data_IF_221033602238
#
_entry.id   IF_221033602238
#
_cell.length_a   1.000
_cell.length_b   1.000
_cell.length_c   1.000
_cell.angle_alpha   90.00
_cell.angle_beta   90.00
_cell.angle_gamma   90.00
#
_symmetry.space_group_name_H-M   'P 1'
#
loop_
_entity.id
_entity.type
_entity.pdbx_description
1 polymer ?
#
# COMPACT_ATOMS: atom_id res chain seq x y z
N UNK A 1 -15.06 5.35 4.96
CA UNK A 1 -13.60 5.26 4.21
C UNK A 1 -13.83 3.65 3.57
N UNK A 2 -12.69 3.41 2.48
CA UNK A 2 -12.62 2.43 2.46
C UNK A 2 -11.02 1.95 2.22
N UNK A 3 -10.23 1.04 2.80
CA UNK A 3 -9.42 -0.04 2.32
C UNK A 3 -9.39 -0.14 0.87
N UNK A 4 -8.12 0.08 0.12
CA UNK A 4 -7.77 -0.29 -1.21
C UNK A 4 -6.23 -1.14 -0.81
N UNK A 5 -6.39 -2.35 -1.07
CA UNK A 5 -4.99 -2.88 -1.25
C UNK A 5 -4.74 -3.83 -2.41
N UNK A 6 -3.66 -3.23 -3.06
CA UNK A 6 -3.08 -3.39 -4.55
C UNK A 6 -2.34 -4.97 -4.36
N UNK A 7 -2.90 -5.87 -4.88
CA UNK A 7 -2.37 -7.73 -5.09
C UNK A 7 -2.45 -8.04 -6.02
N UNK A 8 -1.99 -6.86 -7.03
CA UNK A 8 -2.01 -7.44 -8.53
C UNK A 8 -1.19 -8.18 -9.19
N UNK A 9 0.37 -7.98 -8.54
CA UNK A 9 1.47 -8.09 -9.23
C UNK A 9 2.27 -9.27 -8.67
N UNK A 10 3.06 -10.21 -9.74
CA UNK A 10 3.92 -11.15 -10.54
C UNK A 10 4.99 -11.23 -9.36
N UNK A 11 5.58 -10.82 -8.77
CA UNK A 11 6.72 -10.73 -7.86
C UNK A 11 7.67 -11.49 -8.19
N UNK A 12 8.25 -11.08 -9.43
CA UNK A 12 9.19 -12.21 -10.32
C UNK A 12 10.66 -12.37 -9.21
N UNK A 13 10.61 -11.13 -8.18
CA UNK A 13 11.98 -11.17 -7.79
C UNK A 13 12.11 -12.39 -6.61
N UNK A 14 11.12 -12.77 -6.25
CA UNK A 14 10.59 -13.70 -4.90
C UNK A 14 10.93 -15.34 -5.99
N UNK A 15 10.94 -15.66 -7.13
CA UNK A 15 10.92 -16.95 -7.24
C UNK A 15 12.24 -17.06 -6.93
N UNK A 16 11.80 -19.14 -6.87
CA UNK A 16 10.84 -19.83 -7.36
C UNK A 16 9.45 -19.75 -6.19
N UNK A 17 9.55 -19.07 -4.95
CA UNK A 17 8.67 -18.88 -4.07
C UNK A 17 7.40 -18.37 -4.84
N UNK A 18 7.08 -17.46 -5.18
CA UNK A 18 6.20 -16.81 -6.03
C UNK A 18 5.50 -17.69 -7.21
N UNK A 19 5.91 -18.85 -8.04
CA UNK A 19 5.59 -19.47 -9.25
C UNK A 19 4.07 -19.78 -8.83
N UNK A 20 4.08 -20.77 -7.49
CA UNK A 20 2.93 -20.95 -7.20
C UNK A 20 1.75 -20.20 -6.51
N UNK A 21 2.87 -19.21 -5.30
CA UNK A 21 1.55 -18.78 -4.54
C UNK A 21 1.66 -17.31 -4.51
N UNK A 22 0.90 -16.03 -4.67
CA UNK A 22 0.83 -14.58 -4.82
C UNK A 22 1.64 -14.12 -3.52
N UNK A 23 2.74 -13.20 -4.08
CA UNK A 23 3.58 -12.55 -3.04
C UNK A 23 2.72 -11.91 -1.66
N UNK A 24 1.40 -11.61 -1.55
CA UNK A 24 1.09 -11.19 -0.32
C UNK A 24 0.17 -12.58 0.48
N UNK A 25 0.22 -13.58 -0.09
CA UNK A 25 -0.09 -14.65 0.41
C UNK A 25 1.04 -15.49 1.07
N UNK A 26 2.53 -15.24 1.03
CA UNK A 26 3.53 -15.97 1.13
C UNK A 26 3.58 -15.55 2.91
N UNK A 27 4.08 -16.94 3.68
CA UNK A 27 3.43 -16.74 5.15
C UNK A 27 4.78 -16.28 5.93
N UNK A 28 4.45 -15.27 6.72
CA UNK A 28 5.36 -15.06 7.58
C UNK A 28 5.00 -15.28 8.96
N UNK A 29 5.43 -16.44 9.20
CA UNK A 29 4.90 -16.82 10.62
C UNK A 29 3.50 -17.12 10.30
N UNK A 30 3.16 -17.16 11.44
CA UNK A 30 1.51 -17.73 11.64
C UNK A 30 0.33 -17.16 10.93
N UNK A 31 0.71 -16.22 9.75
CA UNK A 31 -0.30 -15.54 8.82
C UNK A 31 0.57 -14.98 7.37
N UNK A 32 -0.05 -14.63 6.89
CA UNK A 32 1.00 -14.00 5.28
C UNK A 32 0.69 -12.68 5.36
N UNK A 33 1.30 -11.89 4.44
CA UNK A 33 0.97 -10.53 4.44
C UNK A 33 0.25 -10.27 4.53
N UNK A 34 -1.27 -10.41 3.46
CA UNK A 34 -2.35 -10.00 3.60
C UNK A 34 -2.91 -10.24 4.90
N UNK A 35 -2.45 -11.49 5.04
CA UNK A 35 -3.34 -11.62 6.80
C UNK A 35 -3.28 -10.81 7.25
N UNK A 36 -2.25 -10.23 7.94
CA UNK A 36 -1.59 -9.35 8.39
C UNK A 36 -2.38 -7.75 8.37
N UNK A 37 -1.81 -7.26 6.98
CA UNK A 37 -2.56 -6.38 6.30
C UNK A 37 -4.03 -6.25 6.76
N UNK A 38 -4.99 -7.33 6.54
CA UNK A 38 -6.11 -7.09 6.85
C UNK A 38 -6.66 -6.85 8.68
N UNK A 39 -5.50 -8.09 9.53
CA UNK A 39 -6.09 -7.93 10.62
C UNK A 39 -5.42 -6.69 11.16
N UNK A 40 -4.77 -5.33 10.66
CA UNK A 40 -4.34 -4.53 11.30
C UNK A 40 -5.27 -3.42 10.96
N UNK A 41 -5.68 -3.24 9.52
CA UNK A 41 -6.61 -2.33 9.21
C UNK A 41 -7.86 -2.74 10.23
N UNK A 42 -8.70 -4.84 10.11
CA UNK A 42 -10.04 -4.77 11.05
C UNK A 42 -9.31 -3.66 12.56
N UNK A 43 -8.27 -3.99 13.15
CA UNK A 43 -8.16 -3.59 14.48
C UNK A 43 -8.22 -1.87 15.04
N UNK A 44 -8.16 -1.30 13.37
CA UNK A 44 -8.04 0.41 13.26
C UNK A 44 -9.54 0.95 12.92
N UNK A 45 -9.63 -0.38 13.12
CA UNK A 45 -12.14 -0.32 12.82
C UNK A 45 -12.33 -0.09 11.51
N UNK A 46 -11.06 -0.26 10.29
CA UNK A 46 -11.85 0.16 9.05
C UNK A 46 -12.48 -1.40 8.58
N UNK A 47 -13.52 -1.25 7.68
CA UNK A 47 -14.93 -2.37 7.74
C UNK A 47 -14.61 -2.64 5.95
N UNK A 48 -14.45 -1.79 5.11
CA UNK A 48 -15.01 -2.10 3.89
C UNK A 48 -13.57 -1.89 2.80
N UNK A 49 -13.71 -2.79 1.88
CA UNK A 49 -12.03 -3.26 1.19
C UNK A 49 -12.43 -3.02 0.22
N UNK A 50 -11.50 -2.53 -0.61
CA UNK A 50 -11.14 -2.92 -1.85
C UNK A 50 -9.97 -3.86 -2.64
N UNK A 51 -10.01 -5.14 -2.89
CA UNK A 51 -8.57 -5.96 -2.65
C UNK A 51 -8.25 -5.93 -4.88
N UNK A 52 -7.25 -5.15 -5.02
CA UNK A 52 -7.26 -5.37 -6.40
C UNK A 52 -6.24 -6.81 -6.93
N UNK A 53 -6.94 -7.54 -7.26
CA UNK A 53 -6.42 -8.96 -7.85
C UNK A 53 -5.81 -8.86 -9.22
N UNK A 54 -5.27 -10.21 -9.55
CA UNK A 54 -4.25 -9.86 -11.25
C UNK A 54 -4.02 -11.81 -10.99
N UNK A 55 -2.16 -11.66 -10.83
CA UNK A 55 -1.42 -13.06 -10.89
C UNK A 55 -2.27 -13.75 -9.45
N UNK A 56 -2.73 -15.24 -10.03
CA UNK A 56 -3.18 -15.97 -8.96
C UNK A 56 -4.53 -15.28 -7.96
N UNK A 57 -5.11 -15.01 -8.25
CA UNK A 57 -6.28 -13.91 -7.91
C UNK A 57 -6.98 -15.07 -6.87
N UNK A 58 -7.47 -16.34 -7.28
CA UNK A 58 -8.24 -17.31 -6.88
C UNK A 58 -8.02 -17.98 -5.51
N UNK A 59 -6.43 -17.71 -5.30
CA UNK A 59 -5.93 -18.10 -4.11
C UNK A 59 -6.33 -16.69 -3.00
N UNK A 60 -6.04 -15.51 -3.68
CA UNK A 60 -6.57 -14.41 -2.78
C UNK A 60 -7.92 -14.70 -1.90
N UNK A 61 -8.80 -14.90 -2.89
CA UNK A 61 -10.03 -14.89 -3.14
C UNK A 61 -10.39 -15.89 -1.86
N UNK A 62 -9.96 -17.04 -1.93
CA UNK A 62 -10.41 -18.03 -1.43
C UNK A 62 -9.52 -17.92 0.21
N UNK A 63 -8.53 -17.43 0.35
CA UNK A 63 -7.86 -16.77 1.50
C UNK A 63 -8.74 -15.81 1.97
N UNK A 64 -9.32 -14.77 1.58
CA UNK A 64 -10.16 -14.22 1.98
C UNK A 64 -11.71 -14.78 2.80
N UNK A 65 -12.22 -15.53 1.69
CA UNK A 65 -13.14 -16.44 2.11
C UNK A 65 -13.22 -17.32 3.28
N UNK A 66 -12.33 -17.88 3.12
CA UNK A 66 -11.84 -18.64 4.31
C UNK A 66 -11.74 -18.63 5.43
N UNK A 67 -10.79 -16.68 6.22
CA UNK A 67 -9.96 -16.70 6.83
C UNK A 67 -10.66 -15.45 7.45
N UNK A 68 -11.53 -14.90 6.54
CA UNK A 68 -12.41 -13.58 7.45
C UNK A 68 -13.74 -13.36 6.28
N UNK A 69 -14.65 -14.81 6.69
CA UNK A 69 -16.08 -14.73 6.64
C UNK A 69 -16.64 -13.40 7.49
N UNK A 70 -17.57 -13.08 6.16
CA UNK A 70 -18.30 -11.84 6.04
C UNK A 70 -17.55 -10.72 6.16
N UNK A 71 -16.32 -10.86 6.43
CA UNK A 71 -15.81 -9.39 5.80
C UNK A 71 -16.35 -8.57 4.59
N UNK A 72 -16.86 -7.40 4.55
CA UNK A 72 -16.90 -6.36 3.21
C UNK A 72 -16.01 -5.87 2.40
N UNK A 73 -15.67 -7.36 1.40
CA UNK A 73 -14.61 -6.77 0.14
C UNK A 73 -15.19 -6.78 -0.81
N UNK A 74 -14.59 -5.55 -1.70
CA UNK A 74 -15.23 -5.65 -3.19
C UNK A 74 -14.10 -6.08 -3.96
N UNK A 75 -13.66 -7.16 -4.79
CA UNK A 75 -12.44 -7.59 -5.87
C UNK A 75 -12.64 -7.49 -7.15
N UNK A 76 -11.37 -6.99 -7.80
CA UNK A 76 -11.49 -6.11 -9.07
C UNK A 76 -10.24 -7.00 -9.05
N UNK A 77 -10.59 -7.24 -10.17
CA UNK A 77 -9.38 -7.91 -11.35
C UNK A 77 -8.50 -6.95 -12.51
N UNK A 78 -7.34 -6.88 -12.21
CA UNK A 78 -6.75 -6.73 -13.13
C UNK A 78 -6.16 -7.38 -14.27
N UNK A 79 -6.73 -7.21 -15.20
CA UNK A 79 -6.25 -8.31 -16.31
C UNK A 79 -5.44 -8.77 -16.95
N UNK A 80 -4.60 -7.30 -16.83
CA UNK A 80 -3.31 -6.65 -17.83
C UNK A 80 -2.23 -6.82 -16.59
N UNK A 81 -2.19 -7.98 -15.69
CA UNK A 81 -1.20 -7.22 -14.53
C UNK A 81 -0.35 -7.53 -15.15
N UNK A 82 0.46 -8.67 -16.13
CA UNK A 82 1.24 -8.97 -17.05
C UNK A 82 2.16 -7.41 -17.40
N UNK A 83 1.04 -6.36 -18.20
CA UNK A 83 1.74 -5.59 -18.95
C UNK A 83 1.35 -4.08 -18.07
N UNK A 84 0.83 -3.74 -16.85
CA UNK A 84 0.61 -2.78 -16.26
C UNK A 84 1.48 -2.77 -15.03
N UNK A 85 1.27 -1.56 -14.46
CA UNK A 85 1.83 -1.03 -12.95
C UNK A 85 1.04 -0.66 -12.25
N UNK A 86 1.20 -0.45 -10.93
CA UNK A 86 0.21 0.07 -10.10
C UNK A 86 -0.90 1.25 -10.01
N UNK A 87 -0.82 1.87 -10.92
CA UNK A 87 -1.45 3.10 -11.23
C UNK A 87 -2.58 2.48 -11.85
N UNK A 88 -2.39 0.96 -13.10
CA UNK A 88 -3.60 1.04 -13.66
C UNK A 88 -4.34 -0.12 -12.48
N UNK A 89 -4.09 -1.10 -11.41
CA UNK A 89 -4.25 -1.47 -11.15
C UNK A 89 -5.52 -0.17 -9.53
N UNK A 90 -4.81 0.79 -9.09
CA UNK A 90 -5.47 2.02 -8.62
C UNK A 90 -6.67 2.41 -9.47
N UNK A 91 -6.69 2.79 -10.70
CA UNK A 91 -7.27 3.24 -11.64
C UNK A 91 -8.68 2.78 -11.57
N UNK A 92 -8.45 1.20 -11.71
CA UNK A 92 -9.54 0.28 -11.66
C UNK A 92 -10.85 0.78 -10.81
N UNK A 93 -9.99 0.92 -9.34
CA UNK A 93 -11.12 1.11 -8.10
C UNK A 93 -12.00 2.44 -8.28
N UNK A 94 -11.86 3.29 -9.26
CA UNK A 94 -12.52 4.89 -9.15
C UNK A 94 -14.06 4.57 -9.19
N UNK A 95 -14.58 3.80 -9.22
CA UNK A 95 -15.99 3.44 -9.54
C UNK A 95 -16.79 3.11 -7.70
N UNK A 96 -15.72 2.50 -7.28
CA UNK A 96 -16.07 2.01 -6.25
C UNK A 96 -15.27 3.19 -4.82
N UNK A 97 -14.49 4.08 -5.20
CA UNK A 97 -14.14 5.02 -4.16
C UNK A 97 -14.81 6.32 -4.61
N UNK A 98 -15.99 7.06 -5.41
CA UNK A 98 -16.30 7.71 -5.54
C UNK A 98 -17.01 8.64 -4.58
N UNK A 99 -16.51 9.53 -4.05
CA UNK A 99 -17.16 10.42 -2.47
C UNK A 99 -16.86 9.79 -1.56
N UNK A 100 -15.99 8.75 -1.19
CA UNK A 100 -15.10 7.82 -0.41
C UNK A 100 -13.46 8.59 0.16
N UNK A 101 -13.70 8.65 1.47
CA UNK A 101 -12.04 8.08 2.14
C UNK A 101 -11.80 7.45 1.66
N UNK A 102 -9.81 7.59 0.81
CA UNK A 102 -9.36 6.21 0.56
C UNK A 102 -8.29 6.07 1.63
N UNK A 103 -8.21 4.47 1.89
CA UNK A 103 -6.81 4.38 2.64
C UNK A 103 -6.22 3.49 1.35
N UNK A 104 -5.08 3.51 0.88
CA UNK A 104 -4.55 3.04 0.06
C UNK A 104 -3.50 2.06 1.17
N UNK A 105 -3.26 0.74 0.44
CA UNK A 105 -1.97 0.15 0.89
C UNK A 105 -1.50 -0.89 -0.51
N UNK A 106 -0.03 -0.77 -0.51
CA UNK A 106 0.39 -2.14 -0.94
C UNK A 106 0.48 -3.80 -0.21
N UNK A 107 0.78 -4.34 -1.10
CA UNK A 107 0.05 -5.62 -0.63
C UNK A 107 1.06 -6.53 0.16
N UNK A 108 2.69 -6.02 0.43
CA UNK A 108 3.74 -6.59 -0.01
C UNK A 108 4.68 -5.69 1.45
N UNK A 109 3.81 -5.20 2.32
CA UNK A 109 4.48 -4.27 3.45
C UNK A 109 3.93 -5.24 4.45
N UNK A 110 5.01 -5.66 5.43
CA UNK A 110 4.91 -6.07 6.78
C UNK A 110 4.97 -4.99 7.69
N UNK A 111 3.93 -3.95 8.65
CA UNK A 111 3.76 -3.10 9.28
C UNK A 111 3.41 -3.33 10.77
N UNK A 112 3.67 -2.70 11.52
CA UNK A 112 2.96 -2.13 13.13
C UNK A 112 1.31 -1.75 12.95
N UNK A 113 0.17 -1.80 13.13
CA UNK A 113 -1.01 -1.47 13.46
C UNK A 113 -1.06 -0.05 14.01
N UNK A 114 0.05 0.70 14.60
CA UNK A 114 -0.04 1.95 14.73
C UNK A 114 0.14 3.05 13.90
N UNK A 115 0.85 2.68 12.35
CA UNK A 115 1.31 2.86 11.43
C UNK A 115 -0.21 3.61 10.80
N UNK A 116 -1.21 3.01 10.97
CA UNK A 116 -2.72 3.03 10.09
C UNK A 116 -3.25 4.21 11.12
N UNK A 117 -2.69 3.98 12.59
CA UNK A 117 -3.46 5.18 13.40
C UNK A 117 -3.07 6.32 13.68
N UNK A 118 -1.43 6.43 13.16
CA UNK A 118 -0.96 7.51 13.18
C UNK A 118 -1.81 8.59 11.74
N UNK A 119 -1.50 7.83 10.75
CA UNK A 119 -2.24 8.36 9.60
C UNK A 119 -3.49 8.89 9.57
N UNK A 120 -4.95 7.71 10.71
CA UNK A 120 -5.97 8.06 10.62
C UNK A 120 -5.86 9.16 11.90
N UNK A 121 -5.34 9.90 12.56
CA UNK A 121 -5.28 10.69 14.09
C UNK A 121 -4.13 12.07 13.71
N UNK A 122 -3.42 12.01 12.36
CA UNK A 122 -2.45 12.88 12.17
C UNK A 122 -3.34 14.49 12.17
N UNK A 123 -4.65 14.38 11.81
CA UNK A 123 -5.33 15.76 11.49
C UNK A 123 -4.85 16.01 10.35
N UNK A 124 -4.65 15.47 9.52
CA UNK A 124 -4.09 15.40 7.64
C UNK A 124 -5.12 15.17 6.92
N UNK A 125 -6.00 15.21 6.27
CA UNK A 125 -7.13 15.21 5.33
C UNK A 125 -6.33 13.93 4.14
N UNK A 126 -4.92 14.22 4.04
CA UNK A 126 -4.40 13.77 2.61
C UNK A 126 -2.98 13.45 3.44
N UNK A 127 -2.19 11.90 3.84
CA UNK A 127 -1.34 12.09 3.85
C UNK A 127 -0.47 10.97 3.74
N UNK A 128 0.51 10.51 3.73
CA UNK A 128 1.15 8.79 3.24
C UNK A 128 2.24 8.96 4.81
N UNK A 129 2.52 7.47 4.94
CA UNK A 129 3.67 7.49 6.02
C UNK A 129 4.75 7.29 5.45
N UNK A 130 5.88 8.05 6.46
CA UNK A 130 7.09 8.13 5.42
C UNK A 130 7.82 7.32 7.15
N UNK A 131 8.75 6.37 6.33
CA UNK A 131 10.04 5.98 7.44
C UNK A 131 11.18 7.10 6.94
N UNK A 132 12.03 7.87 8.05
CA UNK A 132 12.83 8.31 7.64
C UNK A 132 14.16 7.34 8.14
N UNK A 133 14.26 6.64 6.61
CA UNK A 133 15.86 6.19 6.91
C UNK A 133 17.07 7.21 7.19
N UNK A 134 17.98 6.78 7.52
CA UNK A 134 19.26 7.55 7.59
C UNK A 134 20.45 7.24 6.14
N UNK A 135 20.16 5.78 5.61
CA UNK A 135 20.20 5.31 4.34
C UNK A 135 19.35 5.26 3.22
N UNK A 136 19.03 6.07 2.37
CA UNK A 136 18.10 5.81 1.48
C UNK A 136 19.22 5.52 0.13
N UNK A 137 18.37 5.05 -0.59
CA UNK A 137 19.16 4.43 -2.20
C UNK A 137 18.35 5.13 -3.46
N UNK A 138 18.26 4.25 -4.17
CA UNK A 138 17.72 4.49 -5.67
C UNK A 138 16.42 4.10 -6.18
N UNK A 139 16.38 2.69 -5.29
CA UNK A 139 14.89 1.80 -5.42
C UNK A 139 13.48 2.54 -4.76
N UNK A 140 14.00 3.18 -3.40
CA UNK A 140 12.78 3.60 -2.74
C UNK A 140 12.18 5.03 -3.51
N UNK A 141 10.78 5.10 -3.05
CA UNK A 141 10.00 6.20 -3.44
C UNK A 141 10.55 7.12 -2.10
N UNK A 142 10.57 8.57 -2.39
CA UNK A 142 11.70 9.56 -1.49
C UNK A 142 10.52 10.52 -1.71
N UNK A 143 10.05 11.01 -0.60
CA UNK A 143 9.73 12.40 -0.20
C UNK A 143 10.52 13.61 0.02
N UNK A 144 10.53 14.51 -0.55
CA UNK A 144 10.98 15.77 -0.40
C UNK A 144 9.45 16.75 0.69
N UNK A 145 9.92 17.67 1.57
CA UNK A 145 8.66 17.83 2.31
C UNK A 145 9.13 19.38 2.10
N UNK A 146 8.12 20.44 2.73
CA UNK A 146 8.13 21.83 2.64
C UNK A 146 8.88 21.35 4.29
N UNK A 147 8.52 23.42 4.61
CA UNK A 147 8.98 23.27 6.46
C UNK A 147 7.72 23.24 6.98
N UNK A 148 6.14 22.95 6.26
CA UNK A 148 4.96 22.32 6.84
C UNK A 148 4.79 21.27 6.80
N UNK A 149 5.78 20.58 6.51
CA UNK A 149 5.36 19.22 6.52
C UNK A 149 4.47 18.37 5.07
N UNK A 150 4.30 19.31 4.10
CA UNK A 150 3.82 19.37 2.74
C UNK A 150 4.51 18.60 1.94
N UNK A 151 4.20 17.67 1.50
CA UNK A 151 5.18 17.16 0.21
C UNK A 151 5.39 17.81 -0.96
N UNK A 152 6.97 18.41 -1.70
CA UNK A 152 6.70 18.81 -2.90
C UNK A 152 6.75 18.11 -3.61
N UNK A 153 8.16 17.08 -3.37
CA UNK A 153 8.19 15.83 -4.64
C UNK A 153 8.32 14.76 -3.87
N UNK A 154 7.72 13.66 -4.62
CA UNK A 154 7.81 12.43 -4.32
C UNK A 154 7.88 11.41 -5.74
N UNK A 155 8.77 10.72 -5.55
CA UNK A 155 9.47 9.83 -6.72
C UNK A 155 10.75 8.90 -6.00
N UNK A 156 10.97 8.11 -7.21
CA UNK A 156 12.17 7.47 -7.66
C UNK A 156 13.36 8.27 -7.24
N UNK A 157 13.41 9.24 -7.95
CA UNK A 157 14.16 10.39 -8.63
C UNK A 157 14.63 11.76 -7.58
N UNK A 158 14.15 12.19 -6.45
CA UNK A 158 14.34 12.47 -5.36
C UNK A 158 15.93 12.35 -4.80
N UNK A 159 16.54 13.24 -4.62
CA UNK A 159 17.97 13.71 -3.68
C UNK A 159 18.18 12.90 -2.80
N UNK A 160 18.24 11.72 -2.44
CA UNK A 160 18.41 11.01 -0.75
C UNK A 160 18.94 11.88 0.33
N UNK A 161 19.93 12.85 0.04
CA UNK A 161 20.38 14.04 0.89
C UNK A 161 19.69 15.33 0.72
N UNK A 162 18.80 15.52 -0.24
CA UNK A 162 17.09 16.25 0.39
C UNK A 162 16.49 15.70 0.70
N UNK A 163 15.90 13.91 0.47
CA UNK A 163 14.89 13.52 1.08
C UNK A 163 14.40 13.63 2.66
N UNK A 164 13.25 14.16 2.61
CA UNK A 164 12.31 13.87 4.01
C UNK A 164 12.48 12.58 4.41
N UNK A 165 12.62 11.22 4.05
CA UNK A 165 12.04 9.63 4.05
C UNK A 165 11.83 8.82 2.77
N UNK A 166 11.03 8.08 2.81
CA UNK A 166 10.75 6.88 1.88
C UNK A 166 9.71 7.07 1.93
N UNK A 167 8.56 7.14 1.26
CA UNK A 167 7.20 6.15 1.23
C UNK A 167 6.74 5.01 1.24
N UNK A 168 6.25 4.89 2.24
CA UNK A 168 6.23 3.30 2.20
C UNK A 168 4.85 2.29 2.09
N UNK A 169 4.15 3.03 0.86
CA UNK A 169 3.09 2.57 0.22
C UNK A 169 1.69 2.44 1.21
N UNK A 170 1.64 3.18 2.20
CA UNK A 170 0.67 3.45 3.06
C UNK A 170 0.22 5.08 3.27
N UNK A 171 -1.14 4.96 2.75
CA UNK A 171 -1.45 6.68 2.29
C UNK A 171 -2.67 6.59 2.75
N UNK A 172 -3.60 7.87 3.20
CA UNK A 172 -4.90 8.32 3.47
C UNK A 172 -5.28 9.55 2.19
N UNK A 173 -6.77 9.42 1.93
CA UNK A 173 -7.16 10.91 1.01
C UNK A 173 -8.20 10.80 1.28
N UNK A 174 -8.71 12.66 1.69
CA UNK A 174 -10.06 12.87 1.14
C UNK A 174 -10.90 12.52 -0.12
N UNK A 175 -12.01 12.38 0.26
CA UNK A 175 -12.99 12.22 -1.01
C UNK A 175 -12.83 13.29 -2.14
N UNK A 176 -12.67 14.55 -2.09
CA UNK A 176 -12.07 15.77 -2.72
C UNK A 176 -11.21 15.29 -3.57
N UNK A 177 -9.51 14.88 -2.96
CA UNK A 177 -8.43 14.46 -3.51
C UNK A 177 -8.77 13.31 -4.14
N UNK A 178 -9.17 12.12 -3.55
CA UNK A 178 -9.38 11.21 -4.82
C UNK A 178 -10.63 11.03 -5.50
N UNK A 179 -11.57 12.15 -6.19
CA UNK A 179 -12.24 13.01 -7.09
C UNK A 179 -11.26 13.28 -8.01
N UNK A 180 -9.95 14.50 -7.20
CA UNK A 180 -8.88 14.80 -8.37
C UNK A 180 -8.39 13.80 -8.71
N UNK A 181 -7.26 12.92 -8.07
CA UNK A 181 -6.61 11.90 -8.43
C UNK A 181 -7.42 11.22 -9.62
N UNK A 182 -8.88 10.67 -9.74
CA UNK A 182 -9.05 9.83 -10.31
C UNK A 182 -9.41 10.14 -11.60
N UNK A 183 -9.92 11.78 -11.54
CA UNK A 183 -9.92 12.84 -13.14
C UNK A 183 -8.43 12.63 -13.56
N UNK A 184 -7.18 12.70 -12.79
CA UNK A 184 -5.77 12.48 -13.52
C UNK A 184 -5.38 11.19 -14.11
N UNK A 185 -5.92 10.25 -12.91
CA UNK A 185 -5.94 8.84 -13.31
C UNK A 185 -6.39 8.35 -15.13
N UNK A 186 -7.74 8.98 -15.18
CA UNK A 186 -8.41 8.58 -16.24
C UNK A 186 -7.56 9.34 -17.71
N UNK A 187 -7.13 10.90 -17.15
CA UNK A 187 -6.47 11.24 -18.73
C UNK A 187 -5.07 10.39 -18.66
N UNK A 188 -4.61 9.84 -17.31
CA UNK A 188 -2.76 9.62 -18.37
C UNK A 188 -3.46 8.13 -18.58
N UNK A 189 -4.67 6.72 -17.58
CA UNK A 189 -4.65 5.70 -18.41
C UNK A 189 -5.22 5.88 -19.90
N UNK A 190 -6.52 5.81 -20.27
CA UNK A 190 -7.19 6.66 -21.11
C UNK A 190 -6.69 7.20 -22.48
N UNK A 191 -5.89 8.47 -21.90
CA UNK A 191 -6.29 9.30 -23.31
C UNK A 191 -4.33 9.09 -23.34
N UNK A 192 -3.41 9.35 -22.34
CA UNK A 192 -1.81 8.99 -22.49
C UNK A 192 -1.54 7.73 -22.29
N UNK A 193 -2.42 6.72 -22.35
CA UNK A 193 -1.80 5.12 -22.11
C UNK A 193 -0.78 5.15 -21.12
N UNK A 194 -0.68 5.95 -20.29
CA UNK A 194 0.66 5.33 -19.26
C UNK A 194 0.29 4.77 -18.04
N UNK A 195 -0.12 3.70 -18.78
CA UNK A 195 -0.26 2.23 -18.06
C UNK A 195 0.96 1.70 -16.79
N UNK A 196 1.70 1.93 -17.05
CA UNK A 196 3.66 0.71 -16.52
C UNK A 196 4.21 2.16 -15.62
N UNK A 197 3.20 2.84 -15.09
CA UNK A 197 3.98 3.72 -14.02
C UNK A 197 3.74 3.32 -12.69
N UNK A 198 4.54 3.79 -11.32
CA UNK A 198 3.69 3.99 -10.54
C UNK A 198 3.06 5.01 -10.16
N UNK A 199 2.27 5.04 -9.17
CA UNK A 199 0.63 5.81 -8.81
C UNK A 199 1.53 7.21 -8.28
N UNK A 200 2.40 7.24 -7.61
CA UNK A 200 3.41 8.44 -7.13
C UNK A 200 3.18 9.35 -8.10
N UNK A 201 3.36 8.83 -9.40
CA UNK A 201 3.60 9.63 -10.82
C UNK A 201 2.49 10.79 -10.73
N UNK A 202 1.23 9.80 -10.30
CA UNK A 202 0.16 10.66 -10.61
C UNK A 202 -0.57 11.04 -9.21
N UNK A 203 0.17 10.89 -8.19
CA UNK A 203 0.32 12.06 -6.66
C UNK A 203 1.11 13.31 -7.08
N UNK A 204 2.31 12.92 -7.78
CA UNK A 204 2.92 13.99 -7.87
C UNK A 204 2.29 15.37 -9.07
N UNK A 205 1.54 15.13 -10.32
CA UNK A 205 0.98 15.73 -10.89
C UNK A 205 -0.26 16.35 -10.24
N UNK A 206 -0.56 15.84 -9.15
CA UNK A 206 -1.85 16.38 -8.10
C UNK A 206 -1.46 17.22 -7.34
N UNK A 207 -0.20 17.15 -6.84
CA UNK A 207 0.59 18.13 -5.72
C UNK A 207 0.80 19.61 -6.90
N UNK A 208 1.17 19.24 -8.22
CA UNK A 208 1.49 20.15 -8.80
C UNK A 208 0.24 21.05 -9.22
N UNK A 209 -0.70 20.23 -9.59
CA UNK A 209 -2.07 21.12 -9.72
C UNK A 209 -2.77 22.04 -8.41
N UNK A 210 -1.79 21.96 -7.07
CA UNK A 210 -1.84 22.85 -6.08
C UNK A 210 -2.56 21.73 -5.06
N UNK A 211 -2.41 20.72 -5.11
CA UNK A 211 -3.42 19.66 -3.81
C UNK A 211 -2.16 19.47 -2.61
N UNK A 212 -2.72 19.20 -1.35
CA UNK A 212 -1.48 18.75 -0.78
C UNK A 212 -1.82 17.27 -0.06
N UNK A 213 -0.53 16.80 -0.09
CA UNK A 213 -0.43 15.60 0.63
C UNK A 213 0.64 15.69 1.96
N UNK A 214 0.21 15.37 2.65
CA UNK A 214 1.33 15.90 3.97
C UNK A 214 2.17 14.54 4.42
N UNK A 215 3.42 14.37 4.65
CA UNK A 215 4.32 13.36 5.45
C UNK A 215 3.49 13.15 6.52
N UNK A 216 3.79 12.22 7.29
CA UNK A 216 3.22 11.67 8.39
C UNK A 216 4.73 9.84 8.53
N UNK A 217 5.80 11.00 9.56
CA UNK A 217 6.69 10.17 9.95
C UNK A 217 6.59 8.80 10.53
N UNK A 218 6.90 7.52 10.39
CA UNK A 218 6.09 6.71 10.94
C UNK A 218 7.21 6.33 12.38
N UNK A 219 8.11 6.87 12.55
CA UNK A 219 8.80 7.30 13.88
C UNK A 219 9.77 5.56 13.93
N UNK A 220 9.66 5.04 15.24
CA UNK A 220 9.84 3.42 15.17
C UNK A 220 9.27 2.57 15.19
N UNK A 221 8.19 3.08 14.54
CA UNK A 221 7.16 1.53 14.46
C UNK A 221 8.00 0.97 12.79
N UNK A 222 7.80 -0.23 13.49
CA UNK A 222 8.03 -1.16 12.67
C UNK A 222 7.77 -0.96 10.93
N UNK A 223 8.22 -1.18 10.04
CA UNK A 223 7.85 -1.48 8.90
C UNK A 223 8.97 -1.78 8.16
N UNK A 224 7.91 -3.18 7.01
CA UNK A 224 9.37 -3.77 6.10
C UNK A 224 8.52 -4.05 5.05
N UNK A 225 9.30 -3.38 3.87
CA UNK A 225 8.76 -4.15 2.29
C UNK A 225 9.13 -5.32 1.76
N UNK A 226 8.66 -6.25 1.49
CA UNK A 226 9.13 -7.48 1.22
C UNK A 226 8.92 -7.58 -0.37
N UNK A 227 10.47 -7.52 -1.10
CA UNK A 227 10.48 -7.47 -2.31
C UNK A 227 11.88 -9.02 -3.07
N UNK A 228 12.42 -9.24 -1.62
CA UNK A 228 13.60 -10.32 -1.82
C UNK A 228 13.14 -11.32 -1.01
N UNK A 229 14.16 -12.82 -0.70
CA UNK A 229 14.28 -13.78 0.53
C UNK A 229 14.77 -13.52 1.34
N UNK A 230 15.75 -12.10 1.36
CA UNK A 230 16.29 -11.52 2.38
C UNK A 230 15.16 -10.80 3.38
N UNK A 231 14.49 -10.35 2.76
CA UNK A 231 13.11 -9.60 2.99
C UNK A 231 12.39 -10.47 3.58
N UNK A 232 12.12 -10.96 3.25
CA UNK A 232 10.94 -12.49 3.53
C UNK A 232 11.87 -12.74 4.76
N UNK A 233 12.71 -13.23 4.75
CA UNK A 233 13.24 -13.44 5.88
C UNK A 233 13.18 -12.58 7.09
N UNK A 234 13.53 -11.14 6.70
CA UNK A 234 13.83 -10.33 7.94
C UNK A 234 12.32 -10.23 8.30
N UNK A 235 10.93 -10.43 7.76
CA UNK A 235 9.74 -10.14 8.46
C UNK A 235 9.33 -11.29 8.83
N UNK A 236 9.49 -12.50 8.36
CA UNK A 236 9.68 -13.32 9.24
C UNK A 236 10.12 -13.59 10.50
N UNK A 237 11.73 -13.04 10.60
CA UNK A 237 11.98 -12.98 12.20
C UNK A 237 11.42 -11.87 12.87
N UNK A 238 10.85 -10.89 12.35
CA UNK A 238 9.98 -9.62 12.59
C UNK A 238 8.57 -10.11 13.36
N UNK A 239 7.99 -10.98 12.68
CA UNK A 239 6.99 -11.63 13.33
C UNK A 239 6.71 -12.54 14.37
N UNK A 240 8.03 -13.21 14.34
CA UNK A 240 9.12 -14.37 15.43
C UNK A 240 8.92 -13.33 16.88
N UNK A 241 9.41 -12.56 16.76
CA UNK A 241 10.33 -11.93 17.84
C UNK A 241 9.08 -11.04 18.47
N UNK A 242 7.97 -10.49 17.70
CA UNK A 242 7.08 -9.57 17.92
C UNK A 242 5.72 -10.18 18.96
N UNK A 243 5.56 -10.33 20.62
CA UNK A 243 4.76 -10.81 21.47
C UNK A 243 3.36 -10.52 21.16
N UNK A 244 3.01 -9.41 20.24
CA UNK A 244 1.80 -9.34 20.48
C UNK A 244 1.32 -10.24 18.91
N UNK A 245 1.82 -10.89 17.91
CA UNK A 245 1.82 -11.97 17.00
C UNK A 245 1.45 -12.85 17.88
N UNK A 246 2.40 -13.24 18.86
CA UNK A 246 2.03 -14.69 19.51
C UNK A 246 1.00 -14.75 20.28
N UNK A 247 -0.02 -13.58 20.46
CA UNK A 247 -1.21 -13.67 21.42
C UNK A 247 -2.31 -13.92 21.04
N UNK A 248 -2.70 -13.70 19.66
CA UNK A 248 -3.88 -13.98 18.82
C UNK A 248 -4.04 -15.61 18.42
N UNK A 249 -3.78 -16.58 19.34
CA UNK A 249 -3.90 -17.59 19.25
C UNK A 249 -5.46 -18.20 19.91
N UNK A 250 -6.27 -17.65 18.96
CA UNK A 250 -7.72 -18.00 18.76
C UNK A 250 -7.94 -17.88 16.81
N UNK A 251 -7.08 -19.25 15.92
CA UNK A 251 -8.19 -19.75 15.14
C UNK A 251 -8.30 -20.99 14.99
N UNK A 252 -9.72 -20.97 15.13
CA UNK A 252 -10.01 -22.47 14.69
C UNK A 252 -9.72 -23.35 13.33
#
# INVERSE_FOLDING_TARGET
MKAVILAAGTATRLRPLTDTVPKCLLPIGITTMLGMTLDNLLQNGVKEYVIVTGYREEQIRDFVAARYPGLDVSFLTNTRFAETNNIYSLWLTRELLAGQTMLLLDSDIVFDPGIVALLLHSGHENCLAVLRSKTLDTEEIKVRTDSAGAIREISKEVDPSTAFGESIGIEMFSPRFVGRLFGLLEQKIVLRKQVNQFYEAAFQEVIDGGESIFAVDVGSLPCLEVDTPEDLNAARAFVGSTSRFAKNKRWP
#
